data_IF_788281871345
#
_entry.id   IF_788281871345
#
_cell.length_a   1.000
_cell.length_b   1.000
_cell.length_c   1.000
_cell.angle_alpha   90.00
_cell.angle_beta   90.00
_cell.angle_gamma   90.00
#
_symmetry.space_group_name_H-M   'P 1'
#
loop_
_entity.id
_entity.type
_entity.pdbx_description
1 polymer ?
#
# COMPACT_ATOMS: atom_id res chain seq x y z
N UNK A 1 -6.07 -8.30 -15.48
CA UNK A 1 -4.53 -8.02 -15.66
C UNK A 1 -3.65 -7.52 -17.27
N UNK A 2 -4.01 -7.35 -18.67
CA UNK A 2 -3.82 -6.54 -19.54
C UNK A 2 -3.50 -5.36 -19.32
N UNK A 3 -4.53 -4.69 -18.45
CA UNK A 3 -5.04 -3.03 -18.38
C UNK A 3 -4.07 -2.75 -17.52
N UNK A 4 -3.43 -3.38 -16.54
CA UNK A 4 -2.15 -2.92 -16.02
C UNK A 4 -1.09 -2.27 -15.95
N UNK A 5 -0.82 -2.65 -17.69
CA UNK A 5 0.15 -2.14 -18.26
C UNK A 5 0.07 -1.02 -19.60
N UNK A 6 -1.57 -0.99 -19.47
CA UNK A 6 -1.87 0.61 -20.15
C UNK A 6 -1.04 1.49 -20.79
N UNK A 7 -1.15 2.51 -21.50
CA UNK A 7 -0.47 3.92 -21.72
C UNK A 7 -2.16 4.45 -21.05
N UNK A 8 -2.73 4.17 -20.46
CA UNK A 8 -3.37 5.35 -19.98
C UNK A 8 -3.75 4.83 -18.69
N UNK A 9 -3.32 6.02 -17.68
CA UNK A 9 -2.84 6.21 -16.21
C UNK A 9 -4.69 5.82 -15.92
N UNK A 10 -5.31 6.22 -16.37
CA UNK A 10 -6.86 5.92 -15.45
C UNK A 10 -7.30 4.24 -15.56
N UNK A 11 -6.56 3.54 -16.70
CA UNK A 11 -7.18 1.96 -17.40
C UNK A 11 -5.94 1.70 -16.36
N UNK A 12 -4.98 1.90 -15.72
CA UNK A 12 -4.16 1.11 -15.20
C UNK A 12 -4.54 1.34 -13.65
N UNK A 13 -4.82 2.47 -13.08
CA UNK A 13 -5.76 3.01 -11.71
C UNK A 13 -6.51 2.29 -11.80
N UNK A 14 -7.52 2.09 -12.39
CA UNK A 14 -8.87 1.08 -12.38
C UNK A 14 -8.81 -0.33 -12.16
N UNK A 15 -7.56 -0.93 -13.14
CA UNK A 15 -7.03 -2.15 -12.61
C UNK A 15 -6.05 -2.34 -11.25
N UNK A 16 -5.65 -1.34 -10.74
CA UNK A 16 -5.42 -1.79 -9.38
C UNK A 16 -6.05 -1.55 -8.40
N UNK A 17 -7.02 -0.86 -8.55
CA UNK A 17 -8.52 -1.00 -7.84
C UNK A 17 -9.46 -2.56 -7.89
N UNK A 18 -9.48 -3.11 -8.92
CA UNK A 18 -9.87 -3.85 -8.82
C UNK A 18 -9.52 -5.34 -8.49
N UNK A 19 -8.14 -4.98 -9.00
CA UNK A 19 -7.16 -6.44 -8.50
C UNK A 19 -6.70 -6.18 -6.89
N UNK A 20 -6.87 -4.90 -6.41
CA UNK A 20 -6.92 -4.87 -5.07
C UNK A 20 -7.59 -6.14 -4.16
N UNK A 21 -8.56 -6.75 -4.65
CA UNK A 21 -9.69 -7.59 -4.06
C UNK A 21 -9.01 -9.35 -3.72
N UNK A 22 -8.26 -9.44 -4.87
CA UNK A 22 -7.33 -10.46 -4.89
C UNK A 22 -5.74 -10.56 -4.29
N UNK A 23 -5.26 -9.28 -3.45
CA UNK A 23 -4.12 -8.93 -3.14
C UNK A 23 -3.46 -10.21 -2.94
N UNK A 24 -3.87 -11.18 -2.15
CA UNK A 24 -3.44 -12.61 -1.39
C UNK A 24 -2.48 -13.51 -2.45
N UNK A 25 -3.49 -13.56 -3.56
CA UNK A 25 -2.68 -14.09 -4.94
C UNK A 25 -1.05 -13.84 -5.44
N UNK A 26 -0.82 -14.88 -5.50
CA UNK A 26 1.12 -14.15 -5.74
C UNK A 26 1.28 -13.26 -7.26
N UNK A 27 0.44 -14.09 -8.25
CA UNK A 27 0.56 -13.32 -9.64
C UNK A 27 -0.10 -11.72 -9.54
N UNK A 28 -0.83 -11.65 -8.46
CA UNK A 28 -1.95 -10.25 -8.78
C UNK A 28 -0.88 -9.50 -7.36
N UNK A 29 -0.67 -10.18 -6.83
CA UNK A 29 0.84 -9.30 -5.68
C UNK A 29 1.75 -8.63 -6.38
N UNK A 30 2.30 -8.70 -7.61
CA UNK A 30 3.14 -8.84 -8.41
C UNK A 30 3.15 -7.96 -9.32
N UNK A 31 1.73 -8.03 -9.99
CA UNK A 31 0.97 -6.77 -10.58
C UNK A 31 0.78 -5.72 -9.98
N UNK A 32 0.27 -5.92 -8.65
CA UNK A 32 0.01 -4.95 -7.77
C UNK A 32 1.10 -3.52 -7.29
N UNK A 33 1.98 -4.72 -6.67
CA UNK A 33 3.43 -4.05 -6.84
C UNK A 33 3.87 -3.13 -7.52
N UNK A 34 4.07 -3.34 -8.78
CA UNK A 34 4.23 -2.46 -9.74
C UNK A 34 3.11 -1.52 -9.84
N UNK A 35 2.04 -1.56 -9.65
CA UNK A 35 1.02 -0.17 -10.03
C UNK A 35 1.23 0.75 -8.14
N UNK A 36 1.71 0.02 -7.27
CA UNK A 36 2.22 0.84 -6.62
C UNK A 36 3.61 1.96 -6.77
N UNK A 37 4.52 1.53 -7.67
CA UNK A 37 5.78 2.17 -8.12
C UNK A 37 5.74 2.31 -9.70
N UNK A 38 3.84 3.18 -9.77
CA UNK A 38 3.82 3.41 -11.44
C UNK A 38 4.61 4.52 -11.86
N UNK A 39 5.52 4.67 -12.75
CA UNK A 39 6.74 5.25 -12.91
C UNK A 39 6.33 6.47 -13.22
N UNK A 40 4.85 6.47 -13.87
CA UNK A 40 4.80 7.23 -14.45
C UNK A 40 3.21 8.21 -14.23
N UNK A 41 3.01 7.36 -13.43
CA UNK A 41 1.59 8.66 -12.87
C UNK A 41 1.16 8.21 -11.61
N UNK A 42 1.40 9.05 -10.44
CA UNK A 42 0.88 9.05 -8.84
C UNK A 42 -0.25 8.67 -8.69
N UNK A 43 -1.34 9.15 -9.59
CA UNK A 43 -2.47 8.74 -9.64
C UNK A 43 -2.67 7.19 -9.66
N UNK A 44 -2.05 6.55 -10.03
CA UNK A 44 -2.11 5.12 -10.42
C UNK A 44 -1.89 4.48 -9.06
N UNK A 45 -0.40 5.24 -8.74
CA UNK A 45 0.12 4.90 -7.08
C UNK A 45 -0.92 4.57 -5.97
N UNK A 46 -1.23 6.14 -5.66
CA UNK A 46 -2.80 6.53 -4.97
C UNK A 46 -4.14 5.51 -5.05
N UNK A 47 -4.28 5.46 -6.08
CA UNK A 47 -5.68 4.62 -5.99
C UNK A 47 -5.05 3.17 -5.73
N UNK A 48 -4.35 2.52 -6.43
CA UNK A 48 -3.83 1.38 -5.62
C UNK A 48 -4.31 1.30 -4.17
N UNK A 49 -2.97 1.27 -3.90
CA UNK A 49 -2.34 1.86 -2.14
C UNK A 49 -4.15 2.29 -1.51
N UNK A 50 -5.14 3.02 -2.04
CA UNK A 50 -6.15 3.35 -1.42
C UNK A 50 -6.88 1.88 -1.29
N UNK A 51 -6.96 1.91 -2.30
CA UNK A 51 -8.03 0.15 -2.85
C UNK A 51 -7.13 -1.09 -1.78
N UNK A 52 -5.71 -1.22 -1.37
CA UNK A 52 -5.55 -2.32 -0.96
C UNK A 52 -5.54 -1.70 0.60
N UNK A 53 -5.51 -0.10 1.20
CA UNK A 53 -5.64 -0.27 2.72
C UNK A 53 -7.32 -0.36 3.19
N UNK A 54 -7.98 -0.31 1.94
CA UNK A 54 -9.72 -0.44 2.53
C UNK A 54 -10.11 -1.60 2.75
N UNK A 55 -9.23 -2.91 1.97
CA UNK A 55 -9.48 -3.75 2.95
C UNK A 55 -9.03 -4.52 3.74
N UNK A 56 -8.32 -3.57 4.74
CA UNK A 56 -8.43 -3.52 6.09
C UNK A 56 -7.20 -4.94 6.87
N UNK A 57 -6.51 -5.52 5.96
CA UNK A 57 -6.18 -7.06 6.12
C UNK A 57 -4.57 -6.78 5.94
N UNK A 58 -4.11 -7.84 6.56
CA UNK A 58 -2.09 -8.10 6.15
C UNK A 58 -1.70 -7.76 4.97
N UNK A 59 -2.44 -8.40 3.75
CA UNK A 59 -2.28 -8.63 2.23
C UNK A 59 -1.99 -6.99 1.77
N UNK A 60 -2.93 -6.50 1.87
CA UNK A 60 -3.19 -4.73 1.44
C UNK A 60 -2.22 -4.08 2.41
N UNK A 61 -1.78 -4.18 3.42
CA UNK A 61 -0.66 -3.01 4.51
C UNK A 61 0.45 -3.65 4.03
N UNK A 62 1.01 -4.89 3.71
CA UNK A 62 2.31 -5.55 3.51
C UNK A 62 2.27 -5.11 2.14
N UNK A 63 1.93 -4.86 1.27
CA UNK A 63 2.27 -4.93 0.06
C UNK A 63 2.35 -3.00 -0.12
N UNK A 64 1.98 -1.86 0.52
CA UNK A 64 2.07 -0.85 0.81
C UNK A 64 3.02 -0.52 1.28
N UNK A 65 3.84 -1.18 2.59
CA UNK A 65 4.96 -1.16 3.63
C UNK A 65 5.64 -1.68 2.32
N UNK A 66 6.16 -2.62 1.56
CA UNK A 66 6.73 -3.11 0.82
C UNK A 66 7.01 -1.99 -0.49
N UNK A 67 5.83 -1.62 -1.37
CA UNK A 67 6.13 -0.61 -1.95
C UNK A 67 7.33 0.91 -1.13
N UNK A 68 6.90 1.56 -0.22
CA UNK A 68 7.11 2.88 0.96
C UNK A 68 8.91 2.18 0.99
N UNK A 69 9.32 1.07 1.02
CA UNK A 69 10.41 0.89 1.53
C UNK A 69 11.28 0.63 0.26
N UNK A 70 10.75 0.74 -0.90
CA UNK A 70 11.82 0.80 -2.11
C UNK A 70 10.67 2.12 -2.96
N UNK A 71 10.36 2.65 -2.57
CA UNK A 71 10.03 4.19 -3.47
C UNK A 71 10.79 5.25 -3.58
N UNK A 72 11.00 5.99 -4.45
CA UNK A 72 11.75 7.30 -4.57
C UNK A 72 10.77 8.36 -3.36
N UNK A 73 11.25 9.39 -3.14
CA UNK A 73 10.92 10.32 -2.43
C UNK A 73 9.21 10.71 -2.94
N UNK A 74 8.91 11.03 -4.30
CA UNK A 74 8.05 11.40 -4.41
C UNK A 74 6.77 10.35 -4.58
N UNK A 75 7.23 9.38 -4.84
CA UNK A 75 6.37 7.72 -4.94
C UNK A 75 6.10 7.62 -3.01
N UNK A 76 7.04 7.62 -2.28
CA UNK A 76 7.02 7.62 -1.04
C UNK A 76 5.89 8.18 -0.33
N UNK A 77 6.17 9.79 -1.16
CA UNK A 77 4.89 10.87 -0.17
C UNK A 77 3.38 10.39 -0.43
N UNK A 78 2.81 10.46 -1.95
CA UNK A 78 1.97 9.66 -2.17
C UNK A 78 1.53 8.96 -1.73
N UNK A 79 2.08 7.54 -1.36
CA UNK A 79 1.97 6.01 -0.57
C UNK A 79 1.79 6.93 0.99
N UNK A 80 2.76 7.51 1.41
CA UNK A 80 2.26 7.95 3.12
C UNK A 80 1.06 8.42 3.20
N UNK A 81 0.56 9.78 2.25
CA UNK A 81 -0.57 10.60 2.01
C UNK A 81 -1.98 9.56 1.58
N UNK A 82 -1.55 8.50 1.30
CA UNK A 82 -2.95 7.23 0.88
C UNK A 82 -3.06 6.43 2.42
N UNK A 83 -1.96 6.51 3.17
CA UNK A 83 -2.08 5.88 4.37
C UNK A 83 -2.62 6.47 5.61
N UNK A 84 -2.49 7.66 5.44
CA UNK A 84 -2.92 8.64 6.30
C UNK A 84 -4.83 8.88 5.82
N UNK A 85 -4.62 9.36 4.55
CA UNK A 85 -6.19 9.56 4.09
C UNK A 85 -7.35 8.22 4.06
N UNK A 86 -6.39 6.67 4.63
CA UNK A 86 -7.54 5.99 4.52
C UNK A 86 -7.41 5.44 6.32
N UNK A 87 -6.60 5.42 7.04
CA UNK A 87 -6.19 4.71 7.94
C UNK A 87 -5.71 5.97 8.80
N UNK A 88 -5.85 7.14 9.22
CA UNK A 88 -5.59 7.78 10.18
C UNK A 88 -7.32 9.05 10.61
N UNK A 89 -7.79 8.59 9.71
CA UNK A 89 -9.10 9.24 9.92
C UNK A 89 -9.88 9.43 11.30
N UNK A 90 -9.76 8.35 12.20
CA UNK A 90 -10.14 7.91 13.27
C UNK A 90 -9.20 7.47 14.23
N UNK A 91 -9.74 7.29 15.39
CA UNK A 91 -8.54 6.67 16.67
C UNK A 91 -9.21 5.05 16.78
N UNK A 92 -10.18 4.49 15.99
CA UNK A 92 -10.71 3.24 15.31
C UNK A 92 -9.53 3.00 14.28
N UNK A 93 -9.63 3.70 13.12
CA UNK A 93 -8.84 3.57 12.48
C UNK A 93 -7.46 3.49 12.27
N UNK A 94 -6.73 3.89 13.43
CA UNK A 94 -5.24 4.48 14.07
C UNK A 94 -5.09 2.94 15.20
N UNK A 95 -5.72 2.37 15.89
CA UNK A 95 -6.01 1.11 16.55
C UNK A 95 -5.58 0.06 15.55
N UNK A 96 -7.01 -0.15 14.46
CA UNK A 96 -7.31 -0.98 13.42
C UNK A 96 -5.66 -1.33 12.76
N UNK A 97 -4.97 -0.18 12.07
CA UNK A 97 -3.74 0.10 11.79
C UNK A 97 -2.64 -0.40 12.72
N UNK A 98 -2.62 0.23 13.58
CA UNK A 98 -1.69 -0.38 14.53
C UNK A 98 -1.80 -1.96 15.12
N UNK A 99 -2.74 -2.71 14.84
CA UNK A 99 -3.04 -4.19 15.21
C UNK A 99 -2.07 -4.83 14.21
N UNK A 100 -2.25 -4.01 12.60
CA UNK A 100 -1.85 -4.77 11.69
C UNK A 100 -0.26 -4.38 11.28
N UNK A 101 0.47 -3.31 11.32
CA UNK A 101 1.28 -2.55 11.91
C UNK A 101 2.40 -3.80 12.81
N UNK A 102 1.43 -4.03 13.68
CA UNK A 102 1.85 -4.86 14.79
C UNK A 102 2.38 -5.96 14.64
N UNK A 103 1.26 -7.18 13.67
CA UNK A 103 1.79 -8.04 12.96
C UNK A 103 2.76 -7.83 12.15
N UNK A 104 2.92 -7.23 11.00
CA UNK A 104 3.90 -6.79 10.40
C UNK A 104 5.56 -6.75 10.64
N UNK A 105 5.24 -6.17 12.54
CA UNK A 105 6.64 -5.53 13.10
C UNK A 105 7.75 -7.09 12.61
N UNK A 106 7.04 -8.24 12.59
CA UNK A 106 7.96 -9.28 12.64
C UNK A 106 8.17 -10.13 11.30
N UNK A 107 7.64 -9.37 10.10
CA UNK A 107 7.48 -9.83 8.67
C UNK A 107 9.11 -10.72 7.95
N UNK A 108 9.17 -11.26 7.28
CA UNK A 108 10.34 -11.85 6.42
C UNK A 108 10.72 -10.75 6.18
N UNK A 109 10.13 -10.16 5.56
CA UNK A 109 11.08 -8.66 4.41
C UNK A 109 11.43 -7.88 5.44
N UNK A 110 12.61 -7.78 5.25
CA UNK A 110 13.41 -6.52 5.91
C UNK A 110 12.86 -4.94 5.76
N UNK A 111 11.96 -4.58 4.93
CA UNK A 111 11.61 -3.53 4.15
C UNK A 111 9.92 -3.08 4.93
N UNK A 112 9.80 -4.12 5.05
CA UNK A 112 8.15 -4.09 5.52
C UNK A 112 8.16 -3.52 6.70
N UNK A 113 9.40 -5.23 7.84
CA UNK A 113 9.39 -4.75 9.29
C UNK A 113 9.77 -3.49 9.60
N UNK A 114 10.15 -2.45 9.07
CA UNK A 114 11.13 -1.38 8.99
C UNK A 114 9.53 -0.43 9.13
N UNK A 115 9.45 -0.38 7.90
CA UNK A 115 8.23 0.94 7.91
C UNK A 115 6.66 0.39 8.92
N UNK A 116 7.16 -0.93 9.09
CA UNK A 116 5.84 -1.39 9.94
C UNK A 116 5.93 -0.93 11.72
N UNK A 117 7.62 -0.77 11.99
CA UNK A 117 7.45 -0.26 13.16
C UNK A 117 8.08 1.05 12.89
N UNK A 118 8.38 1.83 12.14
CA UNK A 118 8.44 2.97 11.49
C UNK A 118 6.26 3.56 12.39
N UNK A 119 5.74 2.86 11.36
CA UNK A 119 4.44 3.63 11.89
C UNK A 119 4.06 3.14 13.48
N UNK A 120 4.27 1.97 13.99
CA UNK A 120 4.20 2.41 15.23
C UNK A 120 5.06 3.39 16.15
N UNK A 121 6.37 3.27 15.70
CA UNK A 121 6.97 4.60 16.73
C UNK A 121 6.66 5.81 16.23
N UNK A 122 5.79 6.19 15.24
CA UNK A 122 4.84 7.68 15.25
C UNK A 122 3.68 7.90 15.96
N UNK A 123 3.29 6.49 16.52
CA UNK A 123 2.20 6.59 17.26
C UNK A 123 2.47 6.22 18.92
N UNK A 124 3.76 6.22 19.05
CA UNK A 124 3.94 6.31 20.90
C UNK A 124 3.80 7.80 21.28
N UNK A 125 3.34 8.19 22.51
CA UNK A 125 3.84 9.69 23.02
C UNK A 125 5.29 9.83 23.42
#
# INVERSE_FOLDING_TARGET
>A
MRDAVSDSWSVRAAAGRQLAAAAEVPEVARVLARLLLDAHDTYVTRETAQALLLRWDEHGLRLVLAALATADPDTGDDLQVAVTDVCEQSAEDIERLTALATALASDPDAGVREEARGLLGRRQP
#
